data_IF_691080424290
#
_entry.id   IF_691080424290
#
_cell.length_a   1.000
_cell.length_b   1.000
_cell.length_c   1.000
_cell.angle_alpha   90.00
_cell.angle_beta   90.00
_cell.angle_gamma   90.00
#
_symmetry.space_group_name_H-M   'P 1'
#
loop_
_entity.id
_entity.type
_entity.pdbx_description
1 polymer ?
#
# COMPACT_ATOMS: atom_id res chain seq x y z
N UNK A 1 -12.20 -3.32 21.02
CA UNK A 1 -11.77 -2.00 21.31
C UNK A 1 -12.10 -1.40 22.81
N UNK A 2 -11.50 -1.26 23.79
CA UNK A 2 -11.92 -0.62 24.73
C UNK A 2 -11.46 0.69 24.79
N UNK A 3 -12.50 1.47 24.57
CA UNK A 3 -12.30 2.73 24.42
C UNK A 3 -12.17 3.16 25.97
N UNK A 4 -11.13 3.44 26.51
CA UNK A 4 -10.29 3.82 27.48
C UNK A 4 -11.22 5.15 28.09
N UNK A 5 -12.19 5.41 28.42
CA UNK A 5 -13.04 6.61 28.61
C UNK A 5 -12.24 7.18 29.98
N UNK A 6 -11.22 8.44 29.15
CA UNK A 6 -10.31 8.80 30.53
C UNK A 6 -10.77 9.24 31.61
N UNK A 7 -11.95 10.35 30.98
CA UNK A 7 -12.61 11.26 32.06
C UNK A 7 -13.85 11.28 31.55
N UNK A 8 -14.95 10.83 32.88
CA UNK A 8 -16.19 10.80 32.50
C UNK A 8 -16.29 12.57 32.96
N UNK A 9 -16.31 13.38 31.88
CA UNK A 9 -16.39 14.77 32.74
C UNK A 9 -17.75 14.71 32.85
N UNK A 10 -18.10 14.97 34.53
CA UNK A 10 -19.36 15.78 34.80
C UNK A 10 -20.26 16.55 33.86
N UNK A 11 -21.36 17.17 33.98
CA UNK A 11 -21.97 17.86 33.04
C UNK A 11 -21.49 18.96 33.05
N UNK A 12 -20.86 19.39 34.54
CA UNK A 12 -20.82 20.47 34.89
C UNK A 12 -19.11 21.42 34.30
N UNK A 13 -18.41 20.38 33.78
CA UNK A 13 -17.13 20.93 33.48
C UNK A 13 -17.12 20.91 31.49
N UNK A 14 -18.09 20.68 30.69
CA UNK A 14 -18.18 21.16 29.81
C UNK A 14 -18.31 22.49 29.11
N UNK A 15 -17.60 22.83 28.60
CA UNK A 15 -18.06 24.43 28.31
C UNK A 15 -18.99 24.98 27.67
N UNK A 16 -19.78 25.96 28.34
CA UNK A 16 -21.21 26.13 27.56
C UNK A 16 -21.03 27.47 26.53
N UNK A 17 -19.79 27.75 26.42
CA UNK A 17 -19.41 28.50 25.11
C UNK A 17 -19.84 27.80 23.82
N UNK A 18 -20.17 28.00 23.35
CA UNK A 18 -20.44 27.25 21.82
C UNK A 18 -19.00 28.16 20.93
N UNK A 19 -18.24 27.31 20.33
CA UNK A 19 -17.35 28.05 19.42
C UNK A 19 -17.84 28.09 17.92
N UNK A 20 -17.16 28.25 16.88
CA UNK A 20 -17.07 27.97 15.52
C UNK A 20 -15.95 27.63 14.96
N UNK A 21 -15.85 27.15 14.13
CA UNK A 21 -15.06 26.55 12.90
C UNK A 21 -13.91 27.88 13.08
N UNK A 22 -14.49 29.36 12.85
CA UNK A 22 -13.60 30.17 12.56
C UNK A 22 -12.97 30.81 13.82
N UNK A 23 -13.84 30.97 15.05
CA UNK A 23 -12.59 30.79 16.24
C UNK A 23 -11.90 30.29 16.25
N UNK A 24 -11.91 28.89 16.00
CA UNK A 24 -10.32 27.90 15.79
C UNK A 24 -9.62 27.84 15.01
N UNK A 25 -9.86 28.35 13.94
CA UNK A 25 -8.86 28.48 12.90
C UNK A 25 -8.25 30.33 13.46
N UNK A 26 -8.97 31.01 13.65
CA UNK A 26 -8.28 32.60 14.24
C UNK A 26 -7.39 31.75 15.47
N UNK A 27 -7.89 31.27 16.47
CA UNK A 27 -7.38 30.75 17.83
C UNK A 27 -5.91 30.15 17.44
N UNK A 28 -5.83 29.80 16.18
CA UNK A 28 -4.29 29.01 15.81
C UNK A 28 -3.60 29.54 14.80
N UNK A 29 -3.83 30.68 14.35
CA UNK A 29 -3.64 31.35 13.02
C UNK A 29 -2.22 31.63 13.12
N UNK A 30 -1.59 32.51 14.52
CA UNK A 30 0.30 32.15 14.09
C UNK A 30 0.89 31.27 14.20
N UNK A 31 0.22 30.08 14.75
CA UNK A 31 0.91 28.64 15.05
C UNK A 31 0.76 28.19 13.35
N UNK A 32 -0.17 27.84 12.85
CA UNK A 32 -0.48 27.40 11.86
C UNK A 32 0.27 28.10 11.04
N UNK A 33 0.16 29.32 10.59
CA UNK A 33 0.90 30.22 9.34
C UNK A 33 2.43 30.06 9.57
N UNK A 34 3.26 30.02 10.60
CA UNK A 34 4.39 29.36 11.24
C UNK A 34 5.09 28.13 10.71
N UNK A 35 3.94 26.82 10.91
CA UNK A 35 4.10 25.81 10.01
C UNK A 35 3.91 25.41 8.67
N UNK A 36 3.17 26.37 8.22
CA UNK A 36 2.43 26.28 6.72
C UNK A 36 4.08 26.71 5.91
N UNK A 37 4.78 28.13 6.67
CA UNK A 37 5.75 28.75 5.86
C UNK A 37 6.73 27.63 5.37
N UNK A 38 6.87 27.14 7.07
CA UNK A 38 7.94 26.24 7.34
C UNK A 38 8.38 24.66 6.30
N UNK A 39 6.61 24.58 6.05
CA UNK A 39 6.80 23.24 4.83
C UNK A 39 7.09 24.05 3.25
N UNK A 40 6.59 24.98 3.68
CA UNK A 40 6.58 25.64 1.90
C UNK A 40 8.20 25.71 2.12
N UNK A 41 8.66 26.45 2.87
CA UNK A 41 10.46 26.55 2.90
C UNK A 41 11.37 25.50 2.22
N UNK A 42 10.24 24.17 3.52
CA UNK A 42 11.14 22.78 3.00
C UNK A 42 11.01 22.53 1.84
N UNK A 43 10.05 22.35 1.02
CA UNK A 43 9.34 22.27 0.02
C UNK A 43 10.22 23.27 -1.26
N UNK A 44 10.56 24.33 -1.09
CA UNK A 44 11.46 24.71 -2.35
C UNK A 44 12.32 24.33 -2.24
N UNK A 45 13.42 23.67 -1.27
CA UNK A 45 14.71 23.08 -1.52
C UNK A 45 14.73 21.72 -2.58
N UNK A 46 13.76 21.32 -2.91
CA UNK A 46 13.45 20.42 -4.29
C UNK A 46 12.94 21.03 -5.37
N UNK A 47 13.31 22.68 -5.14
CA UNK A 47 12.92 23.14 -7.32
C UNK A 47 14.24 22.25 -8.10
N UNK A 48 13.77 22.65 -9.26
CA UNK A 48 14.58 21.66 -10.70
C UNK A 48 14.89 20.39 -10.21
N UNK A 49 14.44 19.92 -9.41
CA UNK A 49 14.06 18.36 -9.28
C UNK A 49 13.12 17.55 -9.88
N UNK A 50 13.34 16.53 -10.51
CA UNK A 50 12.25 15.37 -11.49
C UNK A 50 10.82 15.22 -10.18
N UNK A 51 10.21 15.67 -9.97
CA UNK A 51 8.93 16.35 -8.47
C UNK A 51 7.60 15.31 -9.23
N UNK A 52 7.39 14.60 -8.33
CA UNK A 52 5.92 14.16 -8.46
C UNK A 52 5.23 14.06 -7.24
N UNK A 53 3.86 14.90 -7.25
CA UNK A 53 3.13 14.97 -6.02
C UNK A 53 1.94 13.81 -6.57
N UNK A 54 1.49 13.06 -5.01
CA UNK A 54 1.05 12.18 -5.31
C UNK A 54 -0.51 12.66 -4.54
N UNK A 55 -1.37 12.58 -5.43
CA UNK A 55 -2.53 12.96 -4.57
C UNK A 55 -3.71 11.95 -4.90
N UNK A 56 -4.10 11.75 -3.58
CA UNK A 56 -4.83 10.47 -3.24
C UNK A 56 -6.30 10.80 -3.30
N UNK A 57 -7.36 11.69 -3.61
CA UNK A 57 -8.18 12.46 -3.13
C UNK A 57 -8.42 12.41 -1.13
N UNK A 58 -7.66 12.13 -0.32
CA UNK A 58 -7.55 12.38 1.06
C UNK A 58 -7.39 13.96 1.27
N UNK A 59 -7.58 14.13 2.49
CA UNK A 59 -7.24 15.58 3.72
C UNK A 59 -5.69 15.37 3.29
N UNK A 60 -4.84 14.44 3.63
CA UNK A 60 -3.68 15.00 3.83
C UNK A 60 -2.69 15.07 2.47
N UNK A 61 -3.20 14.63 1.41
CA UNK A 61 -2.68 14.76 0.31
C UNK A 61 -3.00 15.91 -0.61
N UNK A 62 -4.03 16.38 -0.32
CA UNK A 62 -4.62 17.62 -0.42
C UNK A 62 -4.07 18.55 -0.61
N UNK A 63 -3.68 19.05 0.89
CA UNK A 63 -2.75 19.89 1.63
C UNK A 63 -1.10 19.72 1.29
N UNK A 64 -0.53 18.60 0.99
CA UNK A 64 0.26 18.46 0.55
C UNK A 64 0.44 18.98 -1.11
N UNK A 65 -0.70 18.64 -1.46
CA UNK A 65 -0.89 19.11 -3.08
C UNK A 65 -0.41 21.40 -3.01
N UNK A 66 -1.49 21.46 -2.29
CA UNK A 66 -1.61 22.73 -2.16
C UNK A 66 -0.64 23.42 -1.27
N UNK A 67 0.51 22.92 -0.66
CA UNK A 67 1.73 23.21 -0.49
C UNK A 67 2.47 23.10 -1.42
N UNK A 68 2.36 21.92 -2.15
CA UNK A 68 3.60 21.98 -3.08
C UNK A 68 3.29 23.14 -4.00
N UNK A 69 2.28 23.25 -4.59
CA UNK A 69 1.85 24.85 -5.81
C UNK A 69 1.62 25.74 -4.81
N UNK A 70 1.48 26.28 -3.69
CA UNK A 70 1.98 27.46 -2.99
C UNK A 70 3.74 27.36 -3.17
N UNK A 71 4.63 26.60 -2.99
CA UNK A 71 6.05 26.62 -2.73
C UNK A 71 6.33 26.99 -4.36
N UNK A 72 5.64 27.14 -5.21
CA UNK A 72 5.89 27.51 -6.91
C UNK A 72 6.53 26.04 -7.64
N UNK A 73 6.50 24.70 -7.22
CA UNK A 73 7.05 23.70 -7.26
C UNK A 73 6.82 23.58 -9.25
N UNK A 74 7.90 22.94 -10.18
CA UNK A 74 7.05 22.17 -10.77
C UNK A 74 6.76 20.98 -11.00
N UNK A 75 5.63 20.61 -11.18
CA UNK A 75 5.66 18.93 -10.53
C UNK A 75 4.48 18.24 -11.50
N UNK A 76 5.14 17.02 -11.89
CA UNK A 76 3.40 16.01 -12.42
C UNK A 76 2.84 15.61 -11.15
N UNK A 77 1.76 15.60 -11.16
CA UNK A 77 0.55 14.94 -10.17
C UNK A 77 0.02 13.61 -10.40
N UNK A 78 0.42 12.62 -9.87
CA UNK A 78 0.08 11.09 -9.72
C UNK A 78 -1.35 10.85 -8.95
N UNK A 79 -1.99 10.06 -9.83
CA UNK A 79 -3.09 9.12 -8.53
C UNK A 79 -3.07 8.20 -9.16
N UNK A 80 -2.86 6.95 -7.85
CA UNK A 80 -2.75 5.18 -8.04
C UNK A 80 -4.58 4.89 -7.83
N UNK A 81 -5.11 5.05 -8.93
CA UNK A 81 -6.26 4.18 -9.12
C UNK A 81 -6.21 2.47 -8.92
N UNK A 82 -6.56 2.25 -7.39
CA UNK A 82 -6.53 0.67 -6.91
C UNK A 82 -7.14 -0.51 -7.91
N UNK A 83 -8.09 -0.15 -8.26
CA UNK A 83 -9.69 -0.61 -8.62
C UNK A 83 -10.15 -1.04 -7.35
N UNK A 84 -10.32 -0.14 -6.46
CA UNK A 84 -10.87 -0.40 -4.89
C UNK A 84 -11.09 1.15 -4.55
N UNK A 85 -10.56 2.02 -4.98
CA UNK A 85 -11.48 3.96 -4.76
C UNK A 85 -12.46 3.70 -4.70
N UNK A 86 -13.43 4.76 -4.28
CA UNK A 86 -14.49 5.14 -4.25
C UNK A 86 -14.66 5.55 -5.68
N UNK A 87 -15.70 5.86 -6.41
CA UNK A 87 -16.29 6.62 -8.05
C UNK A 87 -15.67 7.92 -7.69
N UNK A 88 -16.67 8.14 -5.98
CA UNK A 88 -16.58 10.28 -5.86
C UNK A 88 -14.73 10.37 -5.79
N UNK A 89 -14.44 9.36 -5.17
CA UNK A 89 -12.74 10.12 -4.76
C UNK A 89 -12.66 9.52 -6.26
N UNK A 90 -12.53 9.04 -7.00
CA UNK A 90 -11.99 9.58 -8.65
C UNK A 90 -12.40 10.81 -9.45
N UNK A 91 -13.38 10.82 -9.28
CA UNK A 91 -14.29 12.28 -9.54
C UNK A 91 -14.28 13.39 -8.62
N UNK A 92 -13.69 13.02 -8.12
CA UNK A 92 -12.72 14.52 -6.66
C UNK A 92 -11.44 14.69 -7.15
N UNK A 93 -10.88 13.95 -7.30
CA UNK A 93 -9.82 14.00 -7.87
C UNK A 93 -9.29 14.48 -9.53
N UNK A 94 -10.19 13.79 -10.55
CA UNK A 94 -10.36 14.69 -11.65
C UNK A 94 -10.89 16.56 -11.39
N UNK A 95 -11.79 16.38 -10.59
CA UNK A 95 -12.32 17.44 -10.53
C UNK A 95 -11.41 18.60 -10.09
N UNK A 96 -10.60 17.89 -9.07
CA UNK A 96 -9.47 19.49 -8.42
C UNK A 96 -8.41 19.28 -9.23
N UNK A 97 -8.14 18.20 -9.94
CA UNK A 97 -7.01 18.20 -10.88
C UNK A 97 -7.19 19.54 -12.18
N UNK A 98 -8.90 19.34 -12.52
CA UNK A 98 -8.66 20.64 -13.62
C UNK A 98 -8.79 21.76 -13.12
N UNK A 99 -9.64 21.89 -12.09
CA UNK A 99 -9.35 23.17 -11.28
C UNK A 99 -8.46 24.16 -11.27
N UNK A 100 -7.11 22.86 -10.75
CA UNK A 100 -6.09 23.52 -10.42
C UNK A 100 -5.00 23.22 -11.52
N UNK A 101 -5.42 23.33 -12.61
CA UNK A 101 -5.10 23.02 -13.87
C UNK A 101 -3.56 21.93 -14.05
N UNK A 102 -3.79 20.53 -12.82
CA UNK A 102 -2.51 20.38 -13.06
C UNK A 102 -2.38 19.05 -14.06
N UNK A 103 -1.30 18.53 -14.26
CA UNK A 103 -0.43 17.79 -15.03
C UNK A 103 -0.81 16.47 -14.39
N UNK A 104 -1.89 15.53 -14.50
CA UNK A 104 -2.11 14.15 -13.62
C UNK A 104 -1.89 12.84 -14.73
N UNK A 105 -1.54 12.07 -14.33
CA UNK A 105 -1.14 10.92 -14.60
C UNK A 105 -1.93 10.13 -13.52
N UNK A 106 -3.17 8.89 -14.31
CA UNK A 106 -3.87 8.25 -13.40
C UNK A 106 -3.15 6.72 -14.07
N UNK A 107 -2.44 6.05 -12.74
CA UNK A 107 -1.83 4.84 -12.33
C UNK A 107 -2.74 4.07 -12.52
N UNK A 108 -3.43 3.48 -13.37
CA UNK A 108 -4.52 1.86 -13.00
C UNK A 108 -4.37 0.56 -13.00
N UNK A 109 -4.52 -0.14 -11.85
CA UNK A 109 -4.63 -1.52 -11.62
C UNK A 109 -5.84 -2.35 -12.11
N UNK A 110 -6.73 -1.50 -12.29
CA UNK A 110 -7.71 -2.38 -13.11
C UNK A 110 -8.53 -3.15 -12.14
N UNK A 111 -8.95 -4.70 -12.62
CA UNK A 111 -9.57 -5.88 -11.70
C UNK A 111 -8.46 -6.68 -11.29
N UNK A 112 -7.61 -5.84 -11.12
CA UNK A 112 -6.36 -6.78 -10.71
C UNK A 112 -6.49 -6.97 -9.06
N UNK A 113 -7.19 -6.55 -8.56
CA UNK A 113 -7.43 -6.88 -6.99
C UNK A 113 -8.69 -8.09 -7.03
N UNK A 114 -9.73 -8.49 -7.61
CA UNK A 114 -10.78 -9.34 -7.97
C UNK A 114 -10.33 -10.47 -8.38
N UNK A 115 -9.21 -9.91 -9.76
CA UNK A 115 -8.59 -11.55 -10.64
C UNK A 115 -7.45 -12.66 -9.61
N UNK A 116 -6.88 -11.78 -8.50
CA UNK A 116 -6.01 -12.27 -7.50
C UNK A 116 -7.01 -12.98 -6.51
N UNK A 117 -7.90 -12.51 -6.41
CA UNK A 117 -8.80 -13.11 -5.04
C UNK A 117 -9.18 -14.60 -5.18
N UNK A 118 -9.02 -15.26 -6.37
CA UNK A 118 -9.15 -17.26 -6.21
C UNK A 118 -7.57 -17.64 -5.88
N UNK A 119 -6.25 -16.61 -5.79
CA UNK A 119 -5.40 -17.43 -5.58
C UNK A 119 -4.62 -16.87 -4.03
N UNK A 120 -4.98 -15.52 -3.94
CA UNK A 120 -4.61 -15.25 -2.24
C UNK A 120 -5.84 -15.69 -1.21
N UNK A 121 -7.15 -15.58 -1.89
CA UNK A 121 -8.01 -15.01 -0.34
C UNK A 121 -8.03 -13.78 -0.11
N UNK A 122 -9.11 -13.54 0.90
CA UNK A 122 -9.34 -11.78 1.49
C UNK A 122 -7.77 -11.90 1.88
N UNK A 123 -7.58 -10.19 1.84
CA UNK A 123 -6.55 -9.78 2.05
C UNK A 123 -6.76 -9.56 3.85
N UNK A 124 -5.43 -9.28 4.60
CA UNK A 124 -5.56 -9.10 5.91
C UNK A 124 -4.66 -8.24 6.55
N UNK A 125 -4.86 -7.58 7.75
CA UNK A 125 -4.07 -6.58 8.35
C UNK A 125 -2.88 -7.22 8.27
N UNK A 126 -2.89 -9.08 8.71
CA UNK A 126 -1.18 -9.87 8.38
C UNK A 126 -0.51 -10.02 7.05
N UNK A 127 -2.15 -10.08 6.49
CA UNK A 127 -2.26 -10.66 4.94
C UNK A 127 -2.15 -9.07 3.83
N UNK A 128 -1.40 -8.34 3.71
CA UNK A 128 -1.86 -7.28 2.57
C UNK A 128 -1.62 -7.33 1.24
N UNK A 129 -1.73 -8.54 0.84
CA UNK A 129 -1.12 -8.87 -0.17
C UNK A 129 -2.12 -7.83 -1.94
N UNK A 130 -2.77 -7.49 -1.46
CA UNK A 130 -3.78 -6.21 -2.04
C UNK A 130 -2.33 -5.00 -2.88
N UNK A 131 -1.89 -4.90 -1.17
CA UNK A 131 -0.99 -3.54 -1.58
C UNK A 131 0.44 -3.73 -2.37
N UNK A 132 0.56 -4.77 -2.42
CA UNK A 132 1.94 -5.26 -3.44
C UNK A 132 1.52 -5.26 -5.03
N UNK A 133 0.56 -6.05 -4.97
CA UNK A 133 -0.31 -6.29 -6.14
C UNK A 133 -0.89 -5.03 -7.17
N UNK A 134 -1.63 -4.30 -6.36
CA UNK A 134 -2.88 -2.95 -6.56
C UNK A 134 -1.91 -1.63 -6.52
N UNK A 135 -1.03 -1.39 -5.24
CA UNK A 135 -0.28 -0.30 -5.42
C UNK A 135 1.25 -0.53 -5.74
N UNK A 136 1.76 -1.60 -5.03
CA UNK A 136 3.19 -1.27 -5.27
C UNK A 136 4.14 -1.57 -6.90
N UNK A 137 3.27 -2.78 -7.41
CA UNK A 137 3.54 -3.63 -9.13
C UNK A 137 3.25 -2.33 -9.67
N UNK A 138 2.18 -1.71 -10.22
CA UNK A 138 1.54 -0.09 -10.85
C UNK A 138 3.17 0.55 -10.67
N UNK A 139 2.97 0.86 -9.47
CA UNK A 139 3.65 2.81 -9.01
C UNK A 139 5.10 2.06 -9.57
N UNK A 140 5.80 0.74 -9.08
CA UNK A 140 7.18 0.22 -9.80
C UNK A 140 7.30 0.90 -11.16
N UNK A 141 6.28 -0.09 -11.95
CA UNK A 141 6.37 -0.10 -13.61
C UNK A 141 6.42 1.00 -14.21
N UNK A 142 4.97 2.23 -13.55
CA UNK A 142 5.17 4.03 -14.10
C UNK A 142 6.57 4.91 -13.37
N UNK A 143 6.93 4.35 -12.32
CA UNK A 143 8.41 5.33 -11.82
C UNK A 143 9.20 4.44 -13.17
N UNK A 144 9.57 3.54 -13.37
CA UNK A 144 10.53 2.99 -14.60
C UNK A 144 10.22 3.57 -15.76
N UNK A 145 8.88 3.56 -16.10
CA UNK A 145 8.52 4.32 -17.49
C UNK A 145 9.43 5.37 -17.53
N UNK A 146 8.82 6.62 -16.69
CA UNK A 146 9.57 7.74 -16.49
C UNK A 146 11.48 7.97 -16.55
N UNK A 147 11.84 6.67 -16.78
CA UNK A 147 12.87 6.80 -16.67
C UNK A 147 14.27 6.03 -15.34
N UNK A 148 15.47 5.87 -15.73
CA UNK A 148 16.33 5.65 -14.46
C UNK A 148 16.35 6.29 -13.33
N UNK A 149 16.36 8.02 -13.80
CA UNK A 149 16.43 9.30 -12.93
C UNK A 149 15.76 9.13 -11.26
N UNK A 150 16.44 9.82 -10.35
CA UNK A 150 15.53 9.53 -9.03
C UNK A 150 14.48 10.37 -9.31
N UNK A 151 13.07 10.00 -8.97
CA UNK A 151 12.35 10.78 -8.43
C UNK A 151 11.79 10.86 -7.08
N UNK A 152 11.54 12.38 -7.12
CA UNK A 152 11.17 13.01 -5.80
C UNK A 152 9.85 13.23 -5.58
N UNK A 153 9.41 11.94 -5.03
CA UNK A 153 7.54 12.45 -4.61
C UNK A 153 7.49 12.82 -3.30
N UNK A 154 6.34 13.49 -3.35
CA UNK A 154 6.00 14.51 -2.83
C UNK A 154 4.79 13.56 -2.23
N UNK A 155 4.23 13.02 -0.95
CA UNK A 155 3.48 12.29 0.04
C UNK A 155 2.75 12.95 1.12
N UNK A 156 1.51 12.89 1.45
CA UNK A 156 1.01 13.47 2.41
C UNK A 156 0.83 12.61 3.78
N UNK A 157 2.32 11.66 3.98
CA UNK A 157 2.60 11.39 5.35
C UNK A 157 2.79 12.23 6.29
N UNK A 158 2.22 11.16 7.74
CA UNK A 158 2.21 12.32 8.37
C UNK A 158 2.85 11.01 9.66
N UNK A 159 4.02 11.72 10.78
CA UNK A 159 4.22 10.65 11.80
C UNK A 159 3.11 10.20 12.41
N UNK A 160 2.38 10.49 12.88
CA UNK A 160 1.24 10.19 13.73
C UNK A 160 -0.08 9.32 13.40
N UNK A 161 0.80 8.84 12.18
CA UNK A 161 -0.20 7.75 11.80
C UNK A 161 0.21 6.39 12.02
N UNK A 162 1.60 6.16 12.13
CA UNK A 162 2.15 4.75 12.51
C UNK A 162 3.64 5.19 13.14
N UNK A 163 4.23 4.14 14.03
CA UNK A 163 5.24 3.87 14.51
C UNK A 163 6.29 4.05 13.02
N UNK A 164 6.30 3.47 12.58
CA UNK A 164 6.96 2.98 11.10
C UNK A 164 7.41 4.98 10.49
N UNK A 165 6.09 5.30 9.94
CA UNK A 165 6.07 6.72 9.65
C UNK A 165 7.04 7.56 10.75
N UNK A 166 6.32 7.52 11.77
CA UNK A 166 7.26 8.51 12.43
C UNK A 166 8.82 8.60 12.75
N UNK A 167 9.23 7.10 12.28
CA UNK A 167 10.77 6.77 12.41
C UNK A 167 11.22 7.15 10.28
N UNK A 168 10.32 7.19 9.55
CA UNK A 168 11.01 7.28 8.46
C UNK A 168 11.67 8.83 8.23
N UNK A 169 11.18 9.88 9.13
CA UNK A 169 11.75 11.44 8.73
C UNK A 169 10.94 11.94 8.02
N UNK A 170 11.12 13.30 7.06
CA UNK A 170 10.71 14.04 5.93
C UNK A 170 11.08 13.31 4.80
N UNK A 171 12.38 12.83 4.72
CA UNK A 171 12.80 12.18 3.58
C UNK A 171 13.47 11.01 3.58
N UNK A 172 12.62 9.90 2.76
CA UNK A 172 13.30 8.90 2.88
C UNK A 172 13.68 8.05 1.67
N UNK A 173 14.49 7.11 1.49
CA UNK A 173 14.48 6.63 0.43
C UNK A 173 13.85 5.13 0.18
N UNK A 174 12.82 4.75 -0.61
CA UNK A 174 11.68 4.02 -0.52
C UNK A 174 12.32 2.55 -1.54
N UNK A 175 12.90 1.80 -0.17
CA UNK A 175 13.47 0.53 -0.54
C UNK A 175 12.75 -0.72 -1.70
N UNK A 176 10.96 -0.67 -1.48
CA UNK A 176 10.44 -1.10 -2.37
C UNK A 176 10.25 -0.29 -4.10
N UNK A 177 10.79 0.29 -4.06
CA UNK A 177 11.13 0.99 -5.77
C UNK A 177 12.24 2.21 -5.69
N UNK A 178 13.74 1.56 -6.11
CA UNK A 178 14.93 1.98 -6.08
C UNK A 178 14.94 2.85 -6.48
N UNK A 179 14.05 3.96 -7.22
CA UNK A 179 14.39 5.06 -7.89
C UNK A 179 13.96 6.41 -7.44
N UNK A 180 12.74 5.87 -6.05
CA UNK A 180 12.18 6.81 -5.74
C UNK A 180 12.62 7.37 -4.34
N UNK A 181 12.77 8.84 -4.16
CA UNK A 181 12.45 8.97 -2.60
C UNK A 181 11.60 9.60 -2.23
N UNK A 182 10.87 9.66 -1.17
CA UNK A 182 9.60 10.24 -0.65
C UNK A 182 9.54 11.22 0.30
N UNK A 183 8.92 12.42 -0.13
CA UNK A 183 9.14 13.81 0.85
C UNK A 183 7.70 13.73 1.45
N UNK A 184 7.84 14.40 2.70
CA UNK A 184 6.73 14.73 3.35
C UNK A 184 6.69 16.21 3.96
N UNK A 185 6.06 17.16 3.50
CA UNK A 185 6.40 18.63 3.99
C UNK A 185 5.39 18.64 5.19
N UNK A 186 4.26 17.97 5.72
CA UNK A 186 3.53 17.69 6.56
C UNK A 186 4.10 16.67 7.90
N UNK A 187 5.09 16.50 8.16
CA UNK A 187 5.00 14.90 8.69
C UNK A 187 5.60 15.15 10.23
N UNK A 188 4.78 16.26 10.44
CA UNK A 188 5.15 16.66 11.82
C UNK A 188 3.59 17.23 12.31
N UNK A 189 3.03 17.17 11.19
CA UNK A 189 1.41 17.81 11.65
C UNK A 189 0.42 16.47 11.94
N UNK A 190 -0.58 17.44 13.02
CA UNK A 190 -1.40 16.35 13.46
C UNK A 190 -2.88 16.80 12.63
N UNK A 191 -4.05 15.66 13.12
CA UNK A 191 -5.36 16.04 12.07
C UNK A 191 -5.96 16.94 12.26
N UNK A 192 -5.41 18.18 13.07
CA UNK A 192 -6.50 19.20 13.46
C UNK A 192 -5.64 20.42 12.61
N UNK A 193 -4.29 19.70 12.55
CA UNK A 193 -3.76 21.08 11.48
C UNK A 193 -4.07 20.88 10.22
N UNK A 194 -4.12 20.04 9.71
CA UNK A 194 -5.01 18.94 8.51
C UNK A 194 -6.11 19.87 8.20
N UNK A 195 -6.95 19.95 8.55
CA UNK A 195 -8.43 20.40 8.74
C UNK A 195 -8.36 21.79 8.82
N UNK A 196 -7.69 22.44 10.14
CA UNK A 196 -7.69 24.21 9.85
C UNK A 196 -6.81 24.75 9.07
N UNK A 197 -6.00 23.93 7.83
CA UNK A 197 -5.35 24.66 6.81
C UNK A 197 -6.46 24.68 5.76
N UNK A 198 -6.84 23.24 5.87
CA UNK A 198 -8.35 23.10 4.44
C UNK A 198 -8.99 24.05 4.84
N UNK A 199 -9.84 24.68 6.23
CA UNK A 199 -10.77 24.99 6.05
C UNK A 199 -10.67 26.83 6.09
N UNK A 200 -8.93 26.75 6.59
CA UNK A 200 -8.44 28.07 6.52
C UNK A 200 -8.43 28.74 4.77
N UNK A 201 -8.01 27.63 4.41
CA UNK A 201 -7.94 28.22 2.85
C UNK A 201 -9.02 27.85 2.03
N UNK A 202 -10.22 27.39 2.40
CA UNK A 202 -11.56 27.09 1.69
C UNK A 202 -10.91 25.92 0.54
N UNK A 203 -10.39 24.98 1.01
CA UNK A 203 -10.05 24.01 0.01
C UNK A 203 -10.91 22.90 -0.01
N UNK A 204 -11.76 22.29 -1.44
CA UNK A 204 -12.62 21.35 -1.78
C UNK A 204 -11.87 20.10 -1.19
N UNK A 205 -12.39 19.17 -0.08
CA UNK A 205 -12.34 18.36 0.63
C UNK A 205 -13.15 17.06 -0.03
N UNK A 206 -12.94 15.90 -0.47
CA UNK A 206 -13.59 14.72 -0.63
C UNK A 206 -14.96 14.57 0.43
N UNK A 207 -15.93 14.51 -0.39
CA UNK A 207 -17.21 14.20 0.53
C UNK A 207 -17.76 13.08 1.78
N UNK A 208 -16.77 12.60 0.92
CA UNK A 208 -16.41 11.09 2.04
C UNK A 208 -16.28 11.34 3.94
N UNK A 209 -15.37 12.34 3.89
CA UNK A 209 -15.29 13.14 5.14
C UNK A 209 -16.60 13.47 5.81
N UNK A 210 -17.22 13.88 5.21
CA UNK A 210 -18.81 14.69 5.52
C UNK A 210 -20.09 13.37 5.95
N UNK A 211 -19.69 11.74 5.23
CA UNK A 211 -19.97 10.72 5.31
C UNK A 211 -19.59 10.09 6.71
N UNK A 212 -18.90 10.75 7.25
CA UNK A 212 -18.16 10.30 8.08
C UNK A 212 -16.74 9.20 8.38
N UNK A 213 -16.60 9.02 7.27
CA UNK A 213 -15.17 8.50 6.93
C UNK A 213 -13.84 9.10 7.90
N UNK A 214 -12.95 8.80 8.34
CA UNK A 214 -11.57 9.71 8.95
C UNK A 214 -10.89 9.75 8.02
N UNK A 215 -10.73 8.60 7.37
CA UNK A 215 -9.55 8.24 6.43
C UNK A 215 -10.08 7.71 5.19
N UNK A 216 -9.73 8.28 3.56
CA UNK A 216 -10.16 7.96 2.29
C UNK A 216 -8.91 6.88 1.79
N UNK A 217 -9.49 5.98 1.26
CA UNK A 217 -8.71 5.10 0.46
C UNK A 217 -9.58 3.97 -0.31
N UNK A 218 -8.58 3.03 0.16
CA UNK A 218 -10.05 1.74 -0.97
C UNK A 218 -10.90 0.97 0.12
N UNK A 219 -12.34 1.33 -0.48
CA UNK A 219 -13.30 0.88 0.43
C UNK A 219 -13.70 -0.32 1.28
N UNK A 220 -12.62 -1.27 0.99
CA UNK A 220 -12.69 -2.52 1.29
C UNK A 220 -11.36 -2.81 2.42
N UNK A 221 -10.99 -1.78 2.81
CA UNK A 221 -9.42 -2.22 3.37
C UNK A 221 -9.60 -2.39 4.50
N UNK A 222 -8.61 -3.95 4.70
CA UNK A 222 -8.53 -4.83 5.86
C UNK A 222 -7.62 -4.15 7.04
N UNK A 223 -6.99 -2.79 6.67
CA UNK A 223 -6.45 -1.96 8.00
C UNK A 223 -7.51 -0.72 8.40
N UNK A 224 -8.77 -0.06 7.92
CA UNK A 224 -9.86 0.49 8.00
C UNK A 224 -10.50 -0.03 9.57
N UNK A 225 -11.26 1.20 10.28
CA UNK A 225 -11.81 0.60 11.47
C UNK A 225 -13.11 0.20 10.82
N UNK A 226 -13.76 -1.07 11.82
CA UNK A 226 -15.00 -1.18 12.02
C UNK A 226 -16.03 -0.67 11.97
N UNK A 227 -15.92 0.74 12.15
CA UNK A 227 -17.24 1.79 11.84
C UNK A 227 -16.80 2.40 10.43
N UNK A 228 -15.92 2.64 10.22
CA UNK A 228 -15.63 2.98 8.78
C UNK A 228 -16.03 1.89 7.72
N UNK A 229 -15.96 0.42 7.92
CA UNK A 229 -16.39 -0.50 7.08
C UNK A 229 -18.19 -0.19 7.21
N UNK A 230 -18.22 -0.29 8.48
CA UNK A 230 -19.74 -0.17 8.94
C UNK A 230 -21.13 0.63 7.82
N UNK A 231 -19.77 2.36 8.22
CA UNK A 231 -20.51 3.35 6.94
C UNK A 231 -20.28 2.80 5.70
N UNK A 232 -19.02 2.33 4.98
CA UNK A 232 -18.98 1.82 3.76
C UNK A 232 -19.85 0.83 3.15
N UNK A 233 -20.43 -0.50 3.97
CA UNK A 233 -21.21 -1.03 3.56
C UNK A 233 -22.33 -0.70 3.57
N UNK A 234 -22.83 0.04 3.51
CA UNK A 234 -24.30 0.59 3.46
C UNK A 234 -24.20 1.49 1.84
N UNK A 235 -23.70 1.07 1.34
CA UNK A 235 -23.14 1.95 0.32
C UNK A 235 -23.15 1.19 -0.80
N UNK A 236 -23.68 0.84 -2.39
CA UNK A 236 -23.25 -0.10 -3.19
C UNK A 236 -22.08 -0.31 -3.85
N UNK A 237 -21.05 0.38 -3.72
CA UNK A 237 -19.47 -0.06 -4.22
C UNK A 237 -18.89 -1.15 -2.83
N UNK A 238 -19.74 -1.64 -1.70
CA UNK A 238 -19.36 -2.32 -1.14
C UNK A 238 -20.13 -3.89 -1.54
N UNK A 239 -21.22 -4.07 -2.45
CA UNK A 239 -21.86 -5.03 -2.60
C UNK A 239 -20.79 -6.30 -3.39
N UNK A 240 -20.27 -5.67 -4.07
CA UNK A 240 -18.79 -6.63 -4.70
C UNK A 240 -18.45 -7.07 -3.87
N UNK A 241 -17.64 -6.38 -3.20
CA UNK A 241 -17.10 -7.29 -2.10
C UNK A 241 -17.90 -7.96 -0.88
N UNK A 242 -19.04 -7.82 -0.36
CA UNK A 242 -19.81 -8.36 0.31
C UNK A 242 -20.28 -9.92 -0.48
N UNK A 243 -20.61 -9.70 -1.73
CA UNK A 243 -20.85 -11.29 -2.42
C UNK A 243 -20.24 -12.26 -2.89
N UNK A 244 -18.60 -11.45 -2.58
CA UNK A 244 -17.18 -12.31 -2.36
C UNK A 244 -17.15 -13.20 -1.10
N UNK A 245 -16.83 -12.01 0.10
CA UNK A 245 -16.96 -12.42 1.04
C UNK A 245 -18.06 -13.52 1.64
N UNK A 246 -19.53 -13.14 1.11
CA UNK A 246 -20.01 -14.18 1.52
C UNK A 246 -20.27 -16.03 0.92
N UNK A 247 -20.05 -15.96 -0.09
CA UNK A 247 -19.47 -16.42 -1.22
C UNK A 247 -18.08 -17.48 -0.36
N UNK A 248 -17.19 -16.73 -0.50
CA UNK A 248 -15.80 -17.66 0.56
C UNK A 248 -15.90 -17.70 2.04
N UNK A 249 -16.98 -17.33 2.60
CA UNK A 249 -17.26 -17.84 3.80
C UNK A 249 -17.95 -19.34 3.48
N UNK A 250 -18.59 -19.38 2.93
CA UNK A 250 -19.88 -20.77 2.55
C UNK A 250 -18.69 -21.83 2.05
N UNK A 251 -17.98 -21.69 0.90
CA UNK A 251 -17.10 -22.01 0.73
C UNK A 251 -16.03 -23.16 1.55
N UNK A 252 -16.03 -22.12 2.47
CA UNK A 252 -14.94 -22.58 3.59
C UNK A 252 -15.54 -23.00 4.68
N UNK A 253 -16.92 -22.62 5.15
CA UNK A 253 -17.14 -23.67 6.59
C UNK A 253 -16.66 -22.12 7.40
N UNK A 254 -16.41 -20.94 6.99
CA UNK A 254 -16.31 -20.01 8.26
C UNK A 254 -17.62 -19.08 9.67
N UNK A 255 -18.46 -19.38 8.44
CA UNK A 255 -19.58 -18.59 9.21
C UNK A 255 -20.37 -17.39 9.13
N UNK A 256 -21.29 -17.22 9.47
CA UNK A 256 -21.50 -15.85 9.56
C UNK A 256 -21.13 -14.92 10.64
N UNK A 257 -20.25 -15.01 11.42
CA UNK A 257 -20.08 -14.52 12.66
C UNK A 257 -18.74 -14.02 11.95
N UNK A 258 -17.81 -15.05 10.98
CA UNK A 258 -16.67 -14.50 10.08
C UNK A 258 -16.80 -13.23 9.60
N UNK A 259 -18.18 -13.12 8.54
CA UNK A 259 -18.15 -12.06 7.83
C UNK A 259 -18.58 -10.69 9.19
N UNK A 260 -19.63 -10.46 9.56
CA UNK A 260 -20.59 -9.97 10.25
C UNK A 260 -19.28 -9.00 11.36
N UNK A 261 -18.50 -9.78 11.86
CA UNK A 261 -17.17 -9.67 12.56
C UNK A 261 -15.74 -9.22 11.98
N UNK A 262 -16.42 -9.41 10.30
CA UNK A 262 -14.89 -8.54 9.44
C UNK A 262 -13.75 -9.36 9.82
N UNK A 263 -13.76 -10.57 10.47
CA UNK A 263 -12.78 -11.56 10.63
C UNK A 263 -11.73 -11.94 9.74
N UNK A 264 -12.40 -11.59 8.48
CA UNK A 264 -11.41 -12.14 7.03
C UNK A 264 -10.33 -11.12 6.78
N UNK A 265 -10.42 -10.05 7.76
CA UNK A 265 -9.22 -9.43 7.88
C UNK A 265 -8.09 -10.16 8.59
N UNK A 266 -8.21 -10.90 8.36
CA UNK A 266 -6.80 -11.69 9.28
C UNK A 266 -6.90 -13.16 8.24
N UNK A 267 -5.33 -13.17 7.37
CA UNK A 267 -5.50 -14.81 7.51
C UNK A 267 -5.02 -15.75 8.32
N UNK A 268 -4.60 -15.03 9.70
CA UNK A 268 -4.22 -16.17 10.80
C UNK A 268 -5.25 -15.36 11.86
N UNK A 269 -6.72 -15.75 11.98
CA UNK A 269 -7.31 -15.20 13.48
C UNK A 269 -6.29 -15.51 14.42
N UNK A 270 -6.00 -14.38 15.57
CA UNK A 270 -5.74 -14.27 16.72
C UNK A 270 -6.43 -15.50 17.83
N UNK A 271 -6.02 -16.03 18.34
CA UNK A 271 -7.01 -16.78 18.91
C UNK A 271 -7.57 -16.20 20.08
N UNK A 272 -7.29 -15.44 20.72
CA UNK A 272 -8.47 -14.54 21.51
C UNK A 272 -9.44 -14.04 20.57
N UNK A 273 -9.60 -14.00 19.34
CA UNK A 273 -11.09 -13.23 18.85
C UNK A 273 -11.62 -14.75 18.74
N UNK A 274 -10.49 -15.82 17.99
CA UNK A 274 -11.09 -17.30 17.88
C UNK A 274 -12.50 -17.49 18.85
N UNK A 275 -11.60 -17.81 20.42
CA UNK A 275 -12.41 -18.14 21.66
C UNK A 275 -13.68 -16.97 21.77
N UNK A 276 -13.00 -15.92 21.55
CA UNK A 276 -14.42 -14.69 22.09
C UNK A 276 -15.32 -14.69 21.13
N UNK A 277 -15.40 -15.15 19.65
CA UNK A 277 -16.63 -15.26 18.89
C UNK A 277 -17.20 -16.77 18.41
N UNK A 278 -16.35 -17.80 19.09
CA UNK A 278 -16.77 -19.19 18.42
C UNK A 278 -16.21 -19.62 16.90
N UNK A 279 -15.45 -18.84 16.78
CA UNK A 279 -15.43 -19.11 14.76
C UNK A 279 -14.40 -20.08 14.52
N UNK A 280 -14.33 -20.40 13.09
CA UNK A 280 -13.90 -21.42 12.56
C UNK A 280 -12.26 -20.39 12.18
N UNK A 281 -11.24 -20.84 11.39
CA UNK A 281 -9.94 -19.88 10.86
C UNK A 281 -9.88 -20.93 9.82
N UNK A 282 -9.36 -20.04 9.16
CA UNK A 282 -8.93 -20.47 7.10
C UNK A 282 -7.45 -20.21 7.19
N UNK A 283 -6.19 -20.70 7.52
CA UNK A 283 -5.16 -19.60 7.19
C UNK A 283 -4.74 -20.46 5.53
N UNK A 284 -4.36 -19.52 4.26
CA UNK A 284 -3.96 -19.67 3.27
C UNK A 284 -2.73 -20.91 3.12
N UNK A 285 -3.06 -21.76 2.35
CA UNK A 285 -2.02 -22.66 2.12
C UNK A 285 -0.72 -22.39 1.00
N UNK A 286 0.50 -22.38 1.28
CA UNK A 286 1.22 -22.16 0.33
C UNK A 286 2.10 -22.88 -0.05
N UNK A 287 3.00 -23.43 -0.53
CA UNK A 287 4.42 -24.05 -0.53
C UNK A 287 5.13 -23.98 0.21
N UNK A 288 5.63 -24.89 1.01
CA UNK A 288 6.47 -25.29 1.85
C UNK A 288 7.94 -25.69 1.58
N UNK A 289 8.84 -24.91 1.56
CA UNK A 289 10.33 -25.39 1.59
C UNK A 289 11.06 -25.46 2.59
N UNK A 290 11.66 -26.70 3.07
CA UNK A 290 12.21 -27.17 4.04
C UNK A 290 13.73 -27.38 3.34
N UNK A 291 14.91 -26.65 4.40
CA UNK A 291 16.11 -27.46 4.46
C UNK A 291 16.77 -28.09 4.85
N UNK A 292 17.88 -29.10 3.94
CA UNK A 292 18.34 -30.04 4.37
C UNK A 292 19.60 -29.86 4.79
N UNK A 293 20.74 -29.92 5.55
CA UNK A 293 22.33 -29.78 5.59
C UNK A 293 23.07 -31.09 4.92
N UNK A 294 23.87 -30.72 3.39
CA UNK A 294 24.40 -32.52 3.31
C UNK A 294 26.00 -31.46 2.79
N UNK A 295 26.29 -30.65 4.14
CA UNK A 295 27.87 -30.24 4.19
C UNK A 295 28.20 -28.80 3.48
N UNK A 296 29.00 -28.95 2.02
CA UNK A 296 29.24 -28.18 1.40
C UNK A 296 27.98 -27.55 1.04
N UNK A 297 26.80 -28.07 0.35
CA UNK A 297 25.78 -27.21 -0.05
C UNK A 297 24.43 -27.76 0.94
N UNK A 298 23.24 -26.78 0.73
CA UNK A 298 21.45 -27.26 1.18
C UNK A 298 21.07 -27.99 0.42
N UNK A 299 20.03 -28.48 0.76
CA UNK A 299 19.00 -29.41 -0.63
C UNK A 299 18.02 -28.54 -0.09
N UNK A 300 17.32 -27.79 -1.05
CA UNK A 300 15.72 -27.53 -0.69
C UNK A 300 14.85 -28.36 -1.24
N UNK A 301 13.90 -29.01 -0.12
CA UNK A 301 13.01 -30.14 0.05
C UNK A 301 11.60 -29.65 -0.12
N UNK A 302 10.76 -29.37 -1.17
CA UNK A 302 9.24 -28.93 -1.25
C UNK A 302 8.72 -29.64 -0.98
N UNK A 303 7.29 -29.22 -0.31
CA UNK A 303 6.39 -30.26 -0.26
C UNK A 303 5.19 -30.55 -0.95
N UNK A 304 5.80 -30.29 -2.39
CA UNK A 304 4.86 -30.55 -3.68
C UNK A 304 5.54 -30.55 -4.67
N UNK A 305 5.46 -31.43 -6.18
CA UNK A 305 6.00 -30.77 -7.12
C UNK A 305 6.50 -29.67 -8.06
N UNK A 306 7.70 -29.08 -8.12
CA UNK A 306 8.11 -27.84 -8.83
C UNK A 306 8.31 -27.89 -9.99
N UNK A 307 7.42 -27.11 -10.49
CA UNK A 307 7.62 -27.10 -12.35
C UNK A 307 9.35 -26.83 -12.76
N UNK A 308 9.48 -27.67 -13.31
CA UNK A 308 11.05 -27.79 -13.52
C UNK A 308 11.34 -26.90 -14.76
N UNK A 309 10.29 -26.46 -15.56
CA UNK A 309 10.57 -25.56 -17.04
C UNK A 309 10.19 -24.04 -16.27
N UNK A 310 9.57 -24.20 -15.40
CA UNK A 310 9.33 -22.58 -15.33
C UNK A 310 10.86 -22.31 -14.36
N UNK A 311 11.23 -23.73 -13.17
CA UNK A 311 12.37 -23.12 -11.95
C UNK A 311 13.20 -22.73 -13.12
N UNK A 312 13.55 -23.46 -13.94
CA UNK A 312 14.73 -23.62 -14.89
C UNK A 312 15.12 -21.86 -15.52
N UNK A 313 13.86 -21.30 -15.90
CA UNK A 313 13.69 -20.43 -16.87
C UNK A 313 14.64 -18.75 -15.59
N UNK A 314 13.57 -19.33 -14.25
CA UNK A 314 13.66 -17.66 -12.91
C UNK A 314 14.95 -18.31 -12.70
N UNK A 315 15.87 -19.27 -12.40
CA UNK A 315 17.45 -19.43 -11.99
C UNK A 315 18.06 -18.72 -12.70
N UNK A 316 17.78 -18.01 -14.26
CA UNK A 316 18.66 -17.01 -14.49
C UNK A 316 18.73 -15.71 -13.95
N UNK A 317 17.86 -15.66 -12.54
CA UNK A 317 18.37 -14.50 -11.61
C UNK A 317 19.25 -14.68 -10.92
N UNK A 318 19.75 -15.84 -10.67
CA UNK A 318 20.95 -16.06 -9.56
C UNK A 318 21.82 -15.94 -10.58
N UNK A 319 23.12 -15.76 -9.77
CA UNK A 319 24.55 -16.36 -10.24
C UNK A 319 24.87 -17.86 -10.66
N UNK A 320 25.65 -18.19 -11.62
CA UNK A 320 25.52 -19.30 -11.85
C UNK A 320 26.43 -20.26 -10.46
N UNK A 321 25.77 -21.78 -10.36
CA UNK A 321 25.71 -22.80 -9.45
C UNK A 321 25.36 -22.28 -8.31
N UNK A 322 24.44 -21.16 -8.48
CA UNK A 322 23.84 -21.30 -6.98
C UNK A 322 22.44 -22.00 -6.62
N UNK A 323 22.26 -22.42 -7.49
CA UNK A 323 20.71 -23.23 -7.43
C UNK A 323 21.09 -24.00 -8.72
N UNK A 324 20.93 -25.54 -8.40
CA UNK A 324 21.12 -26.38 -9.34
C UNK A 324 19.65 -26.68 -9.70
N UNK A 325 19.05 -28.01 -10.71
CA UNK A 325 18.15 -28.79 -10.86
C UNK A 325 17.47 -29.61 -9.51
N UNK A 326 18.41 -30.10 -9.03
CA UNK A 326 18.67 -31.03 -8.12
C UNK A 326 17.81 -30.44 -7.10
N UNK A 327 17.78 -28.90 -6.80
CA UNK A 327 17.41 -28.41 -6.03
C UNK A 327 18.82 -28.01 -4.49
N UNK A 328 19.83 -28.64 -5.23
CA UNK A 328 21.10 -28.23 -4.08
C UNK A 328 21.69 -26.58 -4.12
N UNK A 329 21.58 -25.86 -3.66
CA UNK A 329 21.80 -24.50 -3.08
C UNK A 329 23.27 -24.59 -2.30
N UNK A 330 23.69 -23.34 -3.10
CA UNK A 330 25.08 -22.39 -2.20
C UNK A 330 24.29 -21.95 -0.98
N UNK A 331 25.37 -22.03 0.16
CA UNK A 331 24.67 -21.54 1.60
C UNK A 331 24.46 -20.15 1.20
N UNK A 332 25.46 -19.66 0.94
CA UNK A 332 25.15 -17.99 0.69
C UNK A 332 24.10 -17.40 -0.22
N UNK A 333 23.46 -18.32 -1.01
CA UNK A 333 22.39 -17.67 -1.81
C UNK A 333 21.21 -18.39 -1.52
N UNK A 334 20.88 -18.91 -0.21
CA UNK A 334 19.92 -19.92 0.49
C UNK A 334 18.31 -18.76 -0.09
N UNK A 335 18.51 -17.65 0.65
CA UNK A 335 17.36 -16.60 0.93
C UNK A 335 16.90 -16.16 -0.26
N UNK A 336 17.77 -16.54 -1.56
CA UNK A 336 17.44 -15.94 -3.11
C UNK A 336 17.11 -17.00 -4.34
N UNK A 337 17.41 -18.04 -3.89
CA UNK A 337 17.46 -19.26 -4.08
C UNK A 337 15.94 -19.89 -3.65
N UNK A 338 15.57 -19.60 -2.35
CA UNK A 338 14.37 -19.81 -1.83
C UNK A 338 12.79 -18.96 -2.80
N UNK A 339 13.24 -17.63 -2.91
CA UNK A 339 12.41 -16.61 -3.79
C UNK A 339 11.88 -16.93 -4.78
N UNK A 340 13.27 -17.29 -5.77
CA UNK A 340 13.37 -17.64 -6.92
C UNK A 340 12.22 -18.64 -7.14
N UNK A 341 12.38 -20.07 -6.00
CA UNK A 341 11.46 -20.76 -6.05
C UNK A 341 10.14 -20.72 -5.74
N UNK A 342 9.60 -19.88 -5.31
CA UNK A 342 8.47 -19.13 -4.46
C UNK A 342 7.91 -17.99 -5.44
N UNK A 343 8.82 -17.64 -6.23
CA UNK A 343 8.74 -16.47 -7.45
C UNK A 343 7.92 -17.73 -9.04
N UNK A 344 8.71 -18.83 -9.12
CA UNK A 344 8.47 -19.40 -9.88
C UNK A 344 6.86 -20.07 -9.41
N UNK A 345 6.63 -20.62 -8.39
CA UNK A 345 5.56 -21.83 -8.16
C UNK A 345 4.56 -21.12 -7.65
N UNK A 346 4.20 -19.35 -7.60
CA UNK A 346 3.58 -18.76 -6.78
C UNK A 346 3.23 -17.13 -7.28
N UNK A 347 3.95 -17.11 -8.54
CA UNK A 347 3.95 -15.34 -9.04
C UNK A 347 2.81 -15.55 -9.82
N UNK A 348 1.90 -14.80 -9.46
CA UNK A 348 0.98 -13.81 -9.97
C UNK A 348 0.89 -12.76 -10.88
N UNK A 349 1.77 -12.45 -11.63
CA UNK A 349 2.47 -11.49 -12.60
C UNK A 349 2.29 -9.69 -12.37
N UNK A 350 2.25 -9.35 -10.78
CA UNK A 350 1.64 -8.56 -10.41
C UNK A 350 3.02 -7.07 -10.85
N UNK A 351 4.28 -7.65 -11.18
CA UNK A 351 5.01 -7.43 -12.10
C UNK A 351 6.04 -6.00 -11.30
N UNK A 352 6.07 -6.57 -10.42
CA UNK A 352 7.00 -5.76 -9.22
C UNK A 352 8.37 -6.05 -9.51
N UNK A 353 9.22 -7.14 -9.86
CA UNK A 353 10.12 -7.73 -10.21
C UNK A 353 10.37 -6.64 -11.85
N UNK A 354 9.56 -6.83 -12.52
CA UNK A 354 9.65 -6.02 -14.09
C UNK A 354 9.88 -4.37 -13.86
N UNK A 355 9.40 -4.22 -13.11
CA UNK A 355 9.42 -2.85 -12.27
C UNK A 355 10.91 -2.38 -11.96
N UNK A 356 11.63 -2.93 -11.09
CA UNK A 356 12.85 -3.31 -10.41
C UNK A 356 13.62 -3.37 -11.86
N UNK A 357 14.10 -4.29 -12.51
CA UNK A 357 14.66 -4.88 -13.32
C UNK A 357 15.19 -3.61 -14.16
N UNK A 358 16.81 -2.77 -14.15
CA UNK A 358 17.14 -2.02 -15.30
C UNK A 358 17.00 -2.51 -15.74
N UNK A 359 17.75 -3.68 -16.57
CA UNK A 359 18.13 -4.29 -17.97
C UNK A 359 17.06 -4.59 -18.34
N UNK A 360 15.81 -4.69 -17.92
CA UNK A 360 14.71 -4.96 -19.13
C UNK A 360 14.40 -6.35 -19.23
N UNK A 361 15.02 -7.24 -18.26
CA UNK A 361 15.09 -8.88 -18.14
C UNK A 361 14.44 -9.36 -17.65
N UNK A 362 13.14 -8.59 -17.25
CA UNK A 362 12.22 -9.33 -16.53
C UNK A 362 10.63 -8.87 -17.37
N UNK A 363 9.98 -9.93 -18.22
CA UNK A 363 9.14 -9.70 -18.95
C UNK A 363 7.40 -10.62 -18.28
N UNK A 364 6.33 -10.33 -18.52
CA UNK A 364 5.02 -11.27 -18.07
C UNK A 364 4.60 -11.53 -19.21
N UNK A 365 4.65 -13.28 -19.20
CA UNK A 365 3.98 -14.08 -20.09
C UNK A 365 2.73 -14.78 -19.29
N UNK A 366 1.45 -15.01 -20.18
CA UNK A 366 0.32 -15.96 -19.51
C UNK A 366 -0.32 -15.25 -17.98
N UNK A 367 0.20 -14.29 -17.51
CA UNK A 367 0.11 -14.03 -16.14
C UNK A 367 1.07 -14.28 -15.02
N UNK A 368 2.62 -14.26 -15.66
CA UNK A 368 2.95 -15.20 -14.87
C UNK A 368 4.96 -14.22 -15.08
N UNK A 369 5.38 -13.89 -14.13
CA UNK A 369 6.59 -13.39 -14.81
C UNK A 369 7.87 -14.37 -15.59
N UNK A 370 8.85 -14.32 -16.22
CA UNK A 370 9.89 -14.52 -17.36
C UNK A 370 10.95 -13.84 -17.32
N UNK A 371 12.23 -14.66 -17.42
CA UNK A 371 13.58 -13.91 -17.58
C UNK A 371 13.98 -13.93 -18.77
N UNK A 372 14.31 -12.73 -19.68
CA UNK A 372 15.17 -12.68 -20.87
C UNK A 372 16.67 -12.94 -20.45
N UNK A 373 17.03 -14.42 -20.80
CA UNK A 373 18.48 -14.77 -20.58
C UNK A 373 19.72 -13.81 -20.80
N UNK A 374 19.59 -13.06 -22.46
CA UNK A 374 20.35 -12.30 -22.97
C UNK A 374 20.57 -11.00 -22.22
N UNK A 375 19.42 -10.78 -22.18
CA UNK A 375 19.73 -8.95 -20.92
C UNK A 375 19.86 -9.50 -19.29
N UNK A 376 19.79 -10.64 -18.85
CA UNK A 376 19.70 -10.55 -17.49
C UNK A 376 21.22 -10.69 -17.47
N UNK A 377 21.52 -10.14 -16.41
CA UNK A 377 23.05 -9.71 -15.61
C UNK A 377 23.11 -10.51 -14.33
N UNK A 378 22.11 -11.16 -14.21
CA UNK A 378 22.29 -11.57 -12.55
C UNK A 378 22.50 -11.57 -11.58
N UNK A 379 22.66 -9.95 -11.23
CA UNK A 379 22.69 -8.93 -10.17
C UNK A 379 21.44 -8.96 -8.93
N UNK A 380 20.44 -9.60 -9.16
CA UNK A 380 19.29 -10.10 -8.35
C UNK A 380 18.69 -8.97 -7.64
N UNK A 381 18.81 -7.62 -8.12
CA UNK A 381 18.28 -6.49 -7.68
C UNK A 381 16.57 -6.52 -8.07
N UNK A 382 16.21 -7.31 -8.79
CA UNK A 382 14.74 -7.93 -9.02
C UNK A 382 13.81 -8.50 -7.49
N UNK A 383 15.14 -9.33 -7.06
CA UNK A 383 14.16 -9.99 -5.80
C UNK A 383 14.29 -8.88 -4.23
N UNK A 384 13.20 -9.30 -3.49
CA UNK A 384 12.80 -8.59 -2.21
C UNK A 384 11.66 -8.52 -2.26
N UNK A 385 10.70 -7.25 -2.58
CA UNK A 385 8.87 -6.99 -2.43
C UNK A 385 7.93 -8.30 -2.75
N UNK A 386 8.61 -9.54 -3.54
CA UNK A 386 7.54 -10.48 -4.12
C UNK A 386 6.28 -10.93 -3.35
N UNK A 387 4.98 -10.70 -3.77
CA UNK A 387 3.65 -11.40 -2.66
C UNK A 387 3.93 -12.38 -2.37
N UNK A 388 4.08 -13.06 -3.49
CA UNK A 388 4.67 -15.06 -3.58
C UNK A 388 5.48 -15.57 -2.59
N UNK A 389 6.67 -14.70 -2.33
CA UNK A 389 7.79 -14.81 -1.39
C UNK A 389 7.55 -14.08 0.42
N UNK A 390 6.88 -12.95 0.37
CA UNK A 390 6.72 -12.08 1.82
C UNK A 390 5.45 -12.82 2.11
N UNK A 391 4.38 -13.63 1.45
CA UNK A 391 3.21 -13.89 1.84
C UNK A 391 2.63 -15.55 2.09
N UNK A 392 4.47 -16.19 1.88
CA UNK A 392 4.51 -18.21 1.60
C UNK A 392 4.30 -18.46 3.75
#
# INVERSE_FOLDING_TARGET
>A
MAVKIKFIFSGDNVNKKHSSLREAIEANRSYMEREENRAIEFLKRFREKNLLVSFSGGKDSLVSLHLSMRAGLKFKTVFLNTGLEFDETIEYVKRISDHYSLDLDIIDAGDAFFKHLEHFGPPGRDYRWCCKVCKLGPTTRYIKSLGNEKIYMIIGQRAYESRSRALSGNIWENEWVPNQIGISAIQKWNSLMVWLYIFRHDLEYNKWYDRGLWRIGCFMCPSQDLADLEIVSKFPVYDKWRSFIDEYSKKNNLGEKWVRYALWRWNKIPDYLKKKYNVNDKVRESLKLYIKDEGDKLKIVPNKNIDMNRLKNMMHILPRAALNEDLEVHRNFIDKAMQVIYQSEECVGCGICTGRCNYNALYINEGRVWVDENKCIRCTKCLGPCPAYVFR
#
